data_IF_741437402046
#
_entry.id   IF_741437402046
#
_cell.length_a   1.000
_cell.length_b   1.000
_cell.length_c   1.000
_cell.angle_alpha   90.00
_cell.angle_beta   90.00
_cell.angle_gamma   90.00
#
_symmetry.space_group_name_H-M   'P 1'
#
loop_
_entity.id
_entity.type
_entity.pdbx_description
1 polymer ?
#
# COMPACT_ATOMS: atom_id res chain seq x y z
N UNK A 1 16.35 -17.29 -2.70
CA UNK A 1 16.00 -16.57 -1.68
C UNK A 1 14.70 -15.93 -1.75
N UNK A 2 14.00 -16.14 -0.93
CA UNK A 2 12.67 -15.63 -0.88
C UNK A 2 12.58 -14.30 -0.33
N UNK A 3 12.26 -12.97 -0.60
CA UNK A 3 12.59 -11.47 -0.47
C UNK A 3 10.69 -11.27 -0.02
N UNK A 4 10.68 -10.97 1.29
CA UNK A 4 9.29 -10.20 2.02
C UNK A 4 9.45 -8.57 1.12
N UNK A 5 8.88 -8.50 0.15
CA UNK A 5 8.62 -6.93 0.07
C UNK A 5 7.70 -6.55 0.97
N UNK A 6 7.94 -5.42 1.41
CA UNK A 6 7.20 -4.46 2.64
C UNK A 6 6.01 -3.91 1.88
N UNK A 7 5.60 -3.75 0.43
CA UNK A 7 4.51 -3.64 -0.25
C UNK A 7 3.61 -4.58 -0.09
N UNK A 8 3.49 -6.22 0.28
CA UNK A 8 2.86 -6.42 0.35
C UNK A 8 2.12 -6.48 2.13
N UNK A 9 2.32 -6.09 2.85
CA UNK A 9 2.52 -5.68 4.19
C UNK A 9 1.26 -4.32 4.06
N UNK A 10 2.20 -3.27 3.43
CA UNK A 10 0.92 -1.78 2.92
C UNK A 10 0.25 -1.92 2.57
N UNK A 11 -0.24 -2.90 1.35
CA UNK A 11 -1.22 -3.26 0.27
C UNK A 11 -2.39 -4.37 1.10
N UNK A 12 -2.08 -4.75 2.45
CA UNK A 12 -2.95 -5.64 3.24
C UNK A 12 -3.49 -4.72 4.77
N UNK A 13 -2.93 -3.49 4.77
CA UNK A 13 -3.25 -2.25 5.86
C UNK A 13 -4.19 -1.62 5.13
N UNK A 14 -4.34 -1.23 3.64
CA UNK A 14 -5.38 -0.10 2.74
C UNK A 14 -6.11 -0.15 3.38
N UNK A 15 -7.15 -1.14 3.52
CA UNK A 15 -8.58 -0.63 3.88
C UNK A 15 -8.83 -0.18 5.53
N UNK A 16 -8.09 -0.95 6.29
CA UNK A 16 -8.17 0.33 7.39
C UNK A 16 -7.76 1.47 7.55
N UNK A 17 -6.24 1.66 6.60
CA UNK A 17 -6.08 3.16 6.21
C UNK A 17 -7.36 3.85 5.31
N UNK A 18 -7.86 3.39 4.84
CA UNK A 18 -8.99 4.28 3.47
C UNK A 18 -10.18 4.43 4.67
N UNK A 19 -10.64 3.31 5.31
CA UNK A 19 -11.63 3.63 5.96
C UNK A 19 -12.45 4.93 6.62
N UNK A 20 -13.53 5.17 5.90
CA UNK A 20 -13.96 6.40 6.40
C UNK A 20 -13.58 7.91 5.73
N UNK A 21 -12.59 7.77 4.71
CA UNK A 21 -11.81 8.46 3.83
C UNK A 21 -12.05 8.37 2.49
N UNK A 22 -12.24 9.68 1.97
CA UNK A 22 -12.49 9.98 0.42
C UNK A 22 -11.42 9.53 -0.41
N UNK A 23 -12.72 8.99 -1.87
CA UNK A 23 -11.60 8.53 -3.02
C UNK A 23 -10.16 8.99 -2.95
N UNK A 24 -10.18 10.76 -3.10
CA UNK A 24 -9.13 11.91 -3.04
C UNK A 24 -7.98 10.96 -1.57
N UNK A 25 -8.55 10.52 -0.53
CA UNK A 25 -7.30 10.45 0.28
C UNK A 25 -6.85 9.15 0.01
N UNK A 26 -7.00 8.40 -1.01
CA UNK A 26 -6.43 7.24 -0.76
C UNK A 26 -5.01 7.72 -1.94
N UNK A 27 -5.26 8.48 -2.67
CA UNK A 27 -3.83 8.54 -3.29
C UNK A 27 -2.67 9.47 -2.50
N UNK A 28 -2.98 9.89 -1.54
CA UNK A 28 -2.50 10.71 -0.75
C UNK A 28 -2.26 9.20 0.53
N UNK A 29 -2.34 8.40 0.59
CA UNK A 29 -2.37 7.47 2.09
C UNK A 29 -1.40 6.19 1.13
N UNK A 30 -1.58 6.22 -0.42
CA UNK A 30 -0.88 5.43 -1.55
C UNK A 30 0.79 6.19 -1.69
N UNK A 31 1.10 7.33 -1.39
CA UNK A 31 2.34 8.25 -1.58
C UNK A 31 2.99 7.94 -0.64
N UNK A 32 2.17 8.44 0.63
CA UNK A 32 3.27 8.30 1.91
C UNK A 32 3.33 6.66 2.12
N UNK A 33 3.45 5.73 1.58
CA UNK A 33 3.75 4.71 1.97
C UNK A 33 5.03 3.87 0.91
N UNK A 34 5.04 4.72 0.04
CA UNK A 34 6.06 4.45 -1.25
C UNK A 34 5.91 3.28 -1.71
N UNK A 35 4.76 2.97 -2.60
CA UNK A 35 4.80 1.34 -2.74
C UNK A 35 4.68 1.74 -3.98
N UNK A 36 5.93 0.72 -4.56
CA UNK A 36 6.54 -0.07 -5.78
C UNK A 36 6.14 -1.03 -5.92
N UNK A 37 5.07 -0.95 -7.02
CA UNK A 37 3.82 -1.84 -7.65
C UNK A 37 4.85 -3.34 -8.19
N UNK A 38 6.19 -3.20 -8.81
CA UNK A 38 7.17 -4.05 -9.15
C UNK A 38 7.76 -4.93 -7.94
N UNK A 39 7.38 -4.65 -6.32
CA UNK A 39 7.97 -5.10 -5.81
C UNK A 39 6.81 -6.45 -5.05
N UNK A 40 5.62 -6.10 -5.63
CA UNK A 40 4.58 -6.66 -4.82
C UNK A 40 4.30 -7.77 -5.64
N UNK A 41 4.46 -7.39 -6.71
CA UNK A 41 3.89 -8.63 -8.05
C UNK A 41 5.23 -9.86 -8.46
N UNK A 42 6.11 -10.37 -7.57
CA UNK A 42 6.61 -11.26 -7.90
C UNK A 42 6.45 -12.42 -6.54
#
# INVERSE_FOLDING_TARGET
VKIRAPGFAHLAAMDEMARGHMLSDVVTIIGTQDIVFGEIDR
#
